data_IF_966243961394
#
_entry.id   IF_966243961394
#
_cell.length_a   1.000
_cell.length_b   1.000
_cell.length_c   1.000
_cell.angle_alpha   90.00
_cell.angle_beta   90.00
_cell.angle_gamma   90.00
#
_symmetry.space_group_name_H-M   'P 1'
#
loop_
_entity.id
_entity.type
_entity.pdbx_description
1 polymer ?
#
# COMPACT_ATOMS: atom_id res chain seq x y z
N UNK A 1 -6.78 8.68 19.78
CA UNK A 1 -6.69 7.50 20.05
C UNK A 1 -5.26 6.81 19.67
N UNK A 2 -4.43 6.57 20.09
CA UNK A 2 -3.59 6.12 19.54
C UNK A 2 -3.59 4.46 19.28
N UNK A 3 -3.08 4.04 18.10
CA UNK A 3 -2.41 2.47 17.54
C UNK A 3 -2.22 2.13 18.79
N UNK A 4 -2.20 1.06 19.55
CA UNK A 4 -1.55 0.00 20.58
C UNK A 4 -0.69 -0.85 19.75
N UNK A 5 0.52 -0.49 19.71
CA UNK A 5 1.42 -1.59 19.19
C UNK A 5 2.06 -2.51 20.57
N UNK A 6 2.17 -3.85 19.85
CA UNK A 6 2.21 -5.01 20.45
C UNK A 6 3.79 -5.26 20.78
N UNK A 7 4.23 -5.67 21.97
CA UNK A 7 5.56 -5.70 21.62
C UNK A 7 6.06 -6.76 20.22
N UNK A 8 5.22 -7.60 19.85
CA UNK A 8 5.82 -8.30 18.36
C UNK A 8 5.31 -7.48 17.38
N UNK A 9 5.35 -5.75 17.15
CA UNK A 9 5.30 -4.99 16.07
C UNK A 9 4.46 -4.91 15.78
N UNK A 10 3.22 -5.69 15.39
CA UNK A 10 1.76 -5.45 14.98
C UNK A 10 0.90 -3.93 15.87
N UNK A 11 0.18 -3.34 14.84
CA UNK A 11 -0.65 -1.97 15.45
C UNK A 11 -2.22 -2.62 15.22
N UNK A 12 -2.75 -2.58 16.02
CA UNK A 12 -4.67 -3.02 15.76
C UNK A 12 -5.00 -1.78 14.88
N UNK A 13 -6.29 -1.82 14.46
CA UNK A 13 -7.12 -0.58 13.80
C UNK A 13 -7.96 -0.17 14.64
N UNK A 14 -8.18 1.40 14.56
CA UNK A 14 -8.86 2.03 15.05
C UNK A 14 -10.61 1.49 14.98
N UNK A 15 -11.53 2.19 15.02
CA UNK A 15 -13.18 1.77 14.90
C UNK A 15 -12.87 2.10 13.29
N UNK A 16 -12.51 3.12 13.43
CA UNK A 16 -12.98 3.81 11.72
C UNK A 16 -12.17 3.26 10.78
N UNK A 17 -10.66 2.14 10.33
CA UNK A 17 -10.25 1.92 9.54
C UNK A 17 -10.70 0.93 9.40
N UNK A 18 -11.48 0.04 10.66
CA UNK A 18 -12.19 -1.40 10.14
C UNK A 18 -13.30 -1.40 9.61
N UNK A 19 -13.99 -0.03 8.96
CA UNK A 19 -15.31 0.15 8.01
C UNK A 19 -14.89 -0.33 6.47
N UNK A 20 -13.11 -0.10 6.33
CA UNK A 20 -12.75 -0.04 4.75
C UNK A 20 -12.55 -1.67 4.50
N UNK A 21 -11.62 -2.21 5.42
CA UNK A 21 -11.65 -3.60 5.04
C UNK A 21 -13.51 -4.16 5.36
N UNK A 22 -13.89 -3.89 5.83
CA UNK A 22 -15.22 -4.93 6.04
C UNK A 22 -16.64 -4.89 5.38
N UNK A 23 -16.28 -3.41 4.46
CA UNK A 23 -17.20 -3.13 3.34
C UNK A 23 -16.36 -3.60 1.73
N UNK A 24 -15.30 -4.31 1.80
CA UNK A 24 -14.37 -4.34 0.49
C UNK A 24 -15.47 -5.44 -0.34
N UNK A 25 -15.31 -5.77 -1.75
CA UNK A 25 -16.43 -6.19 -2.08
C UNK A 25 -15.11 -6.55 -3.33
N UNK A 26 -15.47 -7.64 -3.82
CA UNK A 26 -14.43 -8.25 -4.85
C UNK A 26 -14.25 -6.87 -6.16
N UNK A 27 -15.85 -6.99 -6.96
CA UNK A 27 -15.47 -5.59 -7.37
C UNK A 27 -15.62 -3.82 -6.87
N UNK A 28 -15.62 -3.54 -5.78
CA UNK A 28 -15.60 -2.32 -4.77
C UNK A 28 -14.14 -2.63 -3.80
N UNK A 29 -13.52 -1.70 -3.74
CA UNK A 29 -12.56 -1.51 -2.54
C UNK A 29 -13.01 0.27 -2.65
N UNK A 30 -12.41 0.67 -1.26
CA UNK A 30 -12.25 2.45 -0.51
C UNK A 30 -11.00 2.63 -0.96
N UNK A 31 -10.41 2.99 -2.03
CA UNK A 31 -9.38 3.03 -2.90
C UNK A 31 -9.42 4.73 -3.15
N UNK A 32 -7.93 5.17 -3.16
CA UNK A 32 -7.99 6.42 -3.82
C UNK A 32 -6.24 6.68 -3.88
N UNK A 33 -6.44 7.61 -5.55
CA UNK A 33 -4.96 7.62 -6.41
C UNK A 33 -4.41 9.20 -5.95
N UNK A 34 -3.63 9.28 -6.12
CA UNK A 34 -2.74 10.39 -6.38
C UNK A 34 -1.47 10.47 -7.59
N UNK A 35 -0.72 10.95 -8.28
CA UNK A 35 -0.25 10.93 -9.16
C UNK A 35 0.21 12.07 -9.78
N UNK A 36 1.48 11.84 -9.93
CA UNK A 36 2.25 13.13 -10.31
C UNK A 36 3.28 13.02 -11.88
N UNK A 37 3.58 13.67 -12.60
CA UNK A 37 3.97 13.72 -14.15
C UNK A 37 4.97 14.40 -13.42
N UNK A 38 5.90 13.93 -13.97
CA UNK A 38 7.47 14.45 -14.08
C UNK A 38 7.90 15.43 -15.77
N UNK A 39 8.72 15.97 -15.73
CA UNK A 39 9.23 16.76 -16.95
C UNK A 39 9.91 15.51 -17.80
N UNK A 40 10.79 14.55 -17.06
CA UNK A 40 11.39 13.53 -17.86
C UNK A 40 10.81 12.04 -17.45
N UNK A 41 11.32 11.13 -18.34
CA UNK A 41 11.03 9.90 -18.06
C UNK A 41 11.73 9.44 -16.90
N UNK A 42 10.39 8.51 -15.70
CA UNK A 42 10.99 8.02 -15.23
C UNK A 42 11.63 6.48 -15.07
N UNK A 43 13.09 6.48 -14.57
CA UNK A 43 14.19 5.12 -14.26
C UNK A 43 13.17 4.53 -13.47
N UNK A 44 12.89 2.96 -13.96
CA UNK A 44 12.00 2.04 -12.73
C UNK A 44 13.00 2.09 -12.00
N UNK A 45 14.00 1.50 -12.39
CA UNK A 45 15.20 1.15 -11.13
C UNK A 45 15.63 2.17 -10.51
N UNK A 46 15.26 3.33 -10.48
CA UNK A 46 15.58 4.30 -9.57
C UNK A 46 14.30 5.01 -8.92
N UNK A 47 13.49 4.44 -9.42
CA UNK A 47 11.69 4.59 -8.79
C UNK A 47 11.55 3.52 -7.85
N UNK A 48 12.34 2.62 -7.79
CA UNK A 48 12.33 1.34 -7.04
C UNK A 48 13.40 1.64 -5.56
N UNK A 49 14.13 2.36 -5.71
CA UNK A 49 15.43 2.25 -4.51
C UNK A 49 14.77 3.37 -4.48
N UNK A 50 14.25 4.62 -4.76
CA UNK A 50 13.65 5.69 -4.39
C UNK A 50 12.55 5.08 -2.86
N UNK A 51 11.57 4.43 -3.64
CA UNK A 51 10.65 3.96 -3.00
C UNK A 51 11.19 2.97 -1.63
N UNK A 52 12.04 2.08 -1.77
CA UNK A 52 13.07 1.43 -0.82
C UNK A 52 13.62 2.70 0.29
N UNK A 53 14.25 3.77 -0.13
CA UNK A 53 14.88 4.38 1.10
C UNK A 53 13.49 5.41 1.57
N UNK A 54 12.59 5.90 0.88
CA UNK A 54 10.94 6.06 1.21
C UNK A 54 10.47 5.18 2.27
N UNK A 55 10.49 4.14 2.16
CA UNK A 55 10.07 3.54 3.09
C UNK A 55 10.84 3.09 4.18
N UNK A 56 11.96 3.02 4.58
CA UNK A 56 12.79 3.03 5.58
C UNK A 56 12.56 4.39 6.14
N UNK A 57 11.94 5.37 5.94
CA UNK A 57 11.90 6.64 6.60
C UNK A 57 10.58 6.77 7.42
N UNK A 58 9.19 5.78 6.65
CA UNK A 58 8.31 5.93 7.04
C UNK A 58 7.40 4.57 7.30
N UNK A 59 8.00 3.77 7.92
CA UNK A 59 7.45 2.76 8.77
C UNK A 59 6.19 2.39 8.65
N UNK A 60 5.32 3.22 8.83
CA UNK A 60 3.95 2.55 8.67
C UNK A 60 3.45 2.29 7.32
N UNK A 61 3.98 2.37 6.36
CA UNK A 61 3.94 2.09 5.08
C UNK A 61 4.47 0.40 4.77
N UNK A 62 5.40 0.23 5.83
CA UNK A 62 5.84 -0.91 5.52
C UNK A 62 5.08 -2.26 6.67
N UNK A 63 3.71 -2.14 6.52
CA UNK A 63 3.09 -2.97 6.91
C UNK A 63 1.98 -3.84 5.93
N UNK A 64 1.52 -4.65 6.39
CA UNK A 64 0.57 -5.80 5.82
C UNK A 64 -0.54 -5.84 6.65
N UNK A 65 -1.97 -5.48 5.83
CA UNK A 65 -3.02 -5.82 6.47
C UNK A 65 -3.59 -7.23 6.41
N UNK A 66 -4.00 -8.01 7.58
CA UNK A 66 -4.29 -9.21 7.95
C UNK A 66 -5.33 -9.14 8.76
N UNK A 67 -5.92 -10.29 8.75
CA UNK A 67 -7.69 -10.34 8.74
C UNK A 67 -7.20 -11.15 10.09
N UNK A 68 -7.46 -10.92 11.89
CA UNK A 68 -7.75 -11.72 13.07
C UNK A 68 -9.40 -12.50 12.76
N UNK A 69 -9.31 -13.64 13.99
CA UNK A 69 -10.71 -14.26 14.02
C UNK A 69 -11.55 -13.03 14.00
N UNK A 70 -11.12 -11.67 15.17
CA UNK A 70 -12.99 -11.07 15.48
C UNK A 70 -11.75 -9.88 14.99
N UNK A 71 -11.08 -9.47 14.20
CA UNK A 71 -10.57 -8.19 14.13
C UNK A 71 -9.34 -8.13 13.11
N UNK A 72 -9.36 -6.79 12.16
CA UNK A 72 -8.18 -6.42 11.48
C UNK A 72 -6.56 -6.13 12.41
N UNK A 73 -5.68 -6.16 11.77
CA UNK A 73 -4.64 -5.77 12.25
C UNK A 73 -3.12 -5.69 11.44
N UNK A 74 -2.74 -4.62 11.52
CA UNK A 74 -1.19 -4.42 10.75
C UNK A 74 -0.11 -5.15 11.30
N UNK A 75 1.19 -5.91 10.76
CA UNK A 75 2.13 -6.38 10.80
C UNK A 75 3.06 -6.13 9.66
N UNK A 76 4.32 -5.67 10.51
CA UNK A 76 5.78 -5.63 9.68
C UNK A 76 5.69 -6.50 8.22
N UNK A 77 5.93 -5.72 7.29
CA UNK A 77 6.09 -6.54 6.32
C UNK A 77 7.21 -6.12 5.70
N UNK A 78 8.44 -7.67 5.41
CA UNK A 78 9.58 -7.19 5.33
C UNK A 78 9.88 -7.74 3.56
N UNK A 79 8.48 -7.97 2.69
CA UNK A 79 9.11 -8.06 1.60
C UNK A 79 9.18 -6.75 0.98
N UNK A 80 9.68 -6.96 -0.15
CA UNK A 80 10.36 -5.75 -0.91
C UNK A 80 8.53 -5.10 -1.61
N UNK A 81 8.62 -3.74 -1.84
CA UNK A 81 8.13 -2.83 -2.10
C UNK A 81 7.79 -3.46 -3.86
N UNK A 82 6.90 -3.07 -4.82
CA UNK A 82 6.94 -3.48 -6.16
C UNK A 82 6.31 -2.39 -7.08
N UNK A 83 6.93 -1.96 -8.06
CA UNK A 83 6.92 -0.94 -8.93
C UNK A 83 6.04 -1.56 -9.80
N UNK A 84 4.72 -1.14 -10.56
CA UNK A 84 4.14 -1.84 -11.26
C UNK A 84 3.90 -1.03 -12.47
N UNK A 85 3.74 -1.22 -13.82
CA UNK A 85 3.42 -0.88 -15.13
C UNK A 85 1.80 -0.32 -14.41
N UNK A 86 1.70 0.79 -15.47
CA UNK A 86 0.70 1.77 -14.96
C UNK A 86 -0.33 1.44 -16.36
N UNK A 87 -0.72 0.50 -16.53
CA UNK A 87 -1.41 0.34 -17.79
C UNK A 87 -2.79 -0.46 -17.79
N UNK A 88 -3.57 -0.76 -16.48
CA UNK A 88 -4.95 -1.16 -15.90
C UNK A 88 -5.34 0.02 -15.71
N UNK A 89 -6.68 -0.31 -15.08
CA UNK A 89 -7.69 0.40 -14.47
C UNK A 89 -7.02 0.56 -13.52
N UNK A 90 -6.83 2.54 -13.02
CA UNK A 90 -6.98 2.47 -11.65
C UNK A 90 -7.70 2.39 -11.13
N UNK A 91 -7.15 2.37 -9.65
CA UNK A 91 -7.66 1.82 -8.47
C UNK A 91 -8.28 0.39 -8.44
N UNK A 92 -7.62 -0.39 -9.10
CA UNK A 92 -8.23 -1.70 -8.94
C UNK A 92 -7.94 -2.01 -7.60
N UNK A 93 -8.91 -2.74 -6.80
CA UNK A 93 -8.49 -4.14 -5.82
C UNK A 93 -7.19 -4.26 -5.67
N UNK A 94 -6.03 -3.68 -4.55
CA UNK A 94 -4.85 -4.68 -4.48
C UNK A 94 -5.35 -5.81 -4.48
N UNK A 95 -4.27 -6.61 -4.98
CA UNK A 95 -4.71 -8.39 -4.32
C UNK A 95 -2.88 -8.27 -4.10
N UNK A 96 -3.24 -9.02 -2.62
CA UNK A 96 -2.52 -9.28 -2.13
C UNK A 96 -0.61 -9.92 -1.97
N UNK A 97 -1.48 -11.19 -3.25
CA UNK A 97 -0.01 -11.60 -3.80
C UNK A 97 0.67 -11.39 -5.05
N UNK A 98 0.06 -10.31 -5.62
CA UNK A 98 0.30 -9.18 -6.89
C UNK A 98 1.49 -8.36 -5.65
N UNK A 99 1.03 -7.48 -4.60
CA UNK A 99 1.23 -6.57 -4.34
C UNK A 99 2.50 -7.09 -2.78
N UNK A 100 2.70 -8.18 -2.64
CA UNK A 100 3.47 -9.15 -1.67
C UNK A 100 2.82 -8.43 -0.06
N UNK A 101 2.27 -8.30 -0.06
CA UNK A 101 1.17 -8.13 1.01
C UNK A 101 1.45 -6.54 1.26
N UNK A 102 1.62 -5.36 0.93
CA UNK A 102 0.78 -4.44 0.75
C UNK A 102 -0.04 -3.75 0.56
N UNK A 103 -0.49 -2.35 0.76
CA UNK A 103 -2.15 -2.26 1.17
C UNK A 103 -1.75 -1.24 -0.11
N UNK A 104 -0.95 -0.81 -0.26
CA UNK A 104 -0.61 0.41 -1.38
C UNK A 104 0.17 -0.21 -2.72
N UNK A 105 0.18 0.63 -3.58
CA UNK A 105 1.24 0.17 -4.63
C UNK A 105 1.61 1.80 -5.44
N UNK A 106 2.93 1.59 -6.03
CA UNK A 106 3.42 2.31 -7.00
C UNK A 106 3.10 1.92 -8.51
N UNK A 107 2.74 2.78 -9.32
CA UNK A 107 2.67 2.80 -10.46
C UNK A 107 3.23 3.63 -11.54
N UNK A 108 3.98 3.24 -12.62
CA UNK A 108 4.48 3.98 -13.39
C UNK A 108 4.03 3.63 -14.95
N UNK A 109 4.14 4.90 -15.43
CA UNK A 109 4.34 5.03 -16.86
C UNK A 109 5.07 6.61 -17.29
N UNK A 110 5.38 5.75 -18.57
CA UNK A 110 6.72 7.60 -18.78
C UNK A 110 7.26 8.04 -17.70
N UNK A 111 6.35 9.33 -17.64
CA UNK A 111 6.82 10.16 -16.59
C UNK A 111 5.97 10.08 -15.68
N UNK A 112 5.18 9.62 -15.53
CA UNK A 112 4.27 10.15 -14.19
C UNK A 112 3.97 8.37 -13.74
N UNK A 113 4.59 8.86 -12.15
CA UNK A 113 4.22 8.32 -11.34
C UNK A 113 2.97 8.08 -10.31
N UNK A 114 2.28 7.17 -10.18
CA UNK A 114 0.93 6.49 -9.33
C UNK A 114 1.09 5.86 -8.15
N UNK A 115 0.22 6.55 -7.13
CA UNK A 115 0.08 5.90 -5.70
C UNK A 115 -1.16 5.93 -5.70
N UNK A 116 -1.16 4.64 -4.95
CA UNK A 116 -2.85 4.14 -4.91
C UNK A 116 -2.78 3.46 -3.97
N UNK A 117 -3.56 4.16 -2.36
CA UNK A 117 -4.03 3.62 -1.41
C UNK A 117 -4.90 3.32 -1.18
N UNK A 118 -5.00 2.11 -0.18
CA UNK A 118 -6.30 1.69 0.68
C UNK A 118 -6.72 2.30 1.87
#
# INVERSE_FOLDING_TARGET
MGNRKSPDGWVSLDNSAKIYPAVRTRDWAAMFRVSVTLKDEVDQGLLERALADTLKRIPAFCLSLHKGVFWFYLEPNRLPSIVEPDVNNPCKKIDKRESNGYYFRVRVYRSRIALELF
#
